data_IF_089685816611
#
_entry.id   IF_089685816611
#
_cell.length_a   1.000
_cell.length_b   1.000
_cell.length_c   1.000
_cell.angle_alpha   90.00
_cell.angle_beta   90.00
_cell.angle_gamma   90.00
#
_symmetry.space_group_name_H-M   'P 1'
#
loop_
_entity.id
_entity.type
_entity.pdbx_description
1 polymer ?
#
# COMPACT_ATOMS: atom_id res chain seq x y z
N UNK A 1 -5.17 11.07 1.38
CA UNK A 1 -4.12 10.10 2.12
C UNK A 1 -3.23 9.44 1.34
N UNK A 2 -1.98 9.18 1.40
CA UNK A 2 -0.73 8.57 0.88
C UNK A 2 -1.30 7.09 1.36
N UNK A 3 -1.49 5.37 0.65
CA UNK A 3 -1.84 4.36 1.16
C UNK A 3 -0.26 3.43 0.18
N UNK A 4 0.12 2.66 1.18
CA UNK A 4 0.79 1.24 0.38
C UNK A 4 0.27 0.39 0.60
N UNK A 5 0.53 -0.45 -0.65
CA UNK A 5 0.84 -1.89 -0.57
C UNK A 5 1.73 -2.83 -1.39
N UNK A 6 1.88 -3.78 -0.71
CA UNK A 6 3.49 -4.45 -1.41
C UNK A 6 2.48 -5.83 -1.51
N UNK A 7 2.39 -6.57 -2.99
CA UNK A 7 2.09 -7.80 -2.79
C UNK A 7 2.21 -8.24 -4.65
N UNK A 8 2.41 -9.60 -4.89
CA UNK A 8 1.93 -10.44 -5.60
C UNK A 8 0.95 -10.66 -6.26
N UNK A 9 0.87 -11.48 -7.28
CA UNK A 9 -0.51 -11.27 -7.87
C UNK A 9 -1.96 -12.18 -7.60
N UNK A 10 -1.26 -13.09 -6.47
CA UNK A 10 -2.36 -13.74 -5.99
C UNK A 10 -3.23 -13.05 -4.99
N UNK A 11 -2.86 -12.00 -4.05
CA UNK A 11 -3.03 -11.29 -3.27
C UNK A 11 -3.98 -10.06 -4.46
N UNK A 12 -4.67 -9.74 -5.33
CA UNK A 12 -4.74 -8.77 -6.37
C UNK A 12 -6.28 -8.72 -5.59
N UNK A 13 -7.12 -9.46 -5.90
CA UNK A 13 -8.55 -9.97 -5.32
C UNK A 13 -8.69 -9.63 -3.95
N UNK A 14 -8.15 -9.38 -2.66
CA UNK A 14 -8.03 -9.17 -1.57
C UNK A 14 -7.79 -7.57 -1.50
N UNK A 15 -6.56 -7.07 -2.67
CA UNK A 15 -6.74 -5.88 -2.88
C UNK A 15 -7.92 -5.13 -2.61
N UNK A 16 -8.27 -5.20 -3.75
CA UNK A 16 -9.20 -5.08 -4.59
C UNK A 16 -10.88 -4.94 -3.22
N UNK A 17 -10.43 -6.05 -2.49
CA UNK A 17 -12.05 -5.87 -0.93
C UNK A 17 -11.14 -5.05 -0.25
N UNK A 18 -9.73 -4.87 0.07
CA UNK A 18 -9.36 -4.07 0.87
C UNK A 18 -10.03 -2.64 0.49
N UNK A 19 -9.34 -2.18 -0.57
CA UNK A 19 -9.53 -0.82 -1.07
C UNK A 19 -11.10 -0.33 -1.16
N UNK A 20 -12.00 -1.25 -1.51
CA UNK A 20 -13.11 -0.89 -1.30
C UNK A 20 -13.83 -0.86 -0.55
N UNK A 21 -13.31 -1.61 0.75
CA UNK A 21 -13.80 -1.40 2.40
C UNK A 21 -12.92 0.11 3.06
N UNK A 22 -11.63 0.31 2.25
CA UNK A 22 -11.24 1.58 2.98
C UNK A 22 -12.27 2.67 2.12
N UNK A 23 -12.23 2.36 0.93
CA UNK A 23 -13.28 3.70 0.25
C UNK A 23 -14.42 3.89 0.95
N UNK A 24 -15.14 2.86 1.25
CA UNK A 24 -16.78 2.44 2.10
C UNK A 24 -16.34 3.36 3.46
N UNK A 25 -15.70 3.11 4.21
CA UNK A 25 -15.55 3.82 5.57
C UNK A 25 -14.99 5.05 5.68
N UNK A 26 -14.14 5.52 4.60
CA UNK A 26 -13.44 7.10 4.26
C UNK A 26 -13.97 7.84 2.91
N UNK A 27 -15.25 7.73 3.08
CA UNK A 27 -16.17 7.94 1.67
C UNK A 27 -15.82 9.45 1.06
N UNK A 28 -15.38 11.14 1.85
CA UNK A 28 -14.97 11.91 1.77
C UNK A 28 -13.83 12.07 1.27
N UNK A 29 -12.59 11.35 1.55
CA UNK A 29 -11.65 11.07 1.59
C UNK A 29 -10.70 10.98 0.14
N UNK A 30 -9.72 11.64 -0.10
CA UNK A 30 -8.75 11.48 -1.43
C UNK A 30 -7.98 10.34 -0.83
N UNK A 31 -7.28 9.57 -2.16
CA UNK A 31 -6.15 8.75 -2.14
C UNK A 31 -5.09 8.43 -3.19
N UNK A 32 -4.12 8.34 -2.43
CA UNK A 32 -3.32 8.06 -3.58
C UNK A 32 -2.59 6.41 -2.86
N UNK A 33 -2.55 5.66 -3.65
CA UNK A 33 -2.16 4.59 -3.97
C UNK A 33 -1.22 4.06 -4.56
N UNK A 34 0.31 3.90 -3.21
CA UNK A 34 0.96 3.36 -3.88
C UNK A 34 1.30 1.80 -3.82
N UNK A 35 1.76 1.27 -5.00
CA UNK A 35 1.66 -0.71 -4.82
C UNK A 35 3.15 -0.67 -5.24
N UNK A 36 3.87 -1.35 -4.12
CA UNK A 36 5.34 -2.30 -5.32
C UNK A 36 4.63 -3.68 -5.21
N UNK A 37 4.74 -3.84 -6.44
CA UNK A 37 4.73 -5.16 -7.24
C UNK A 37 5.18 -5.24 -8.22
N UNK A 38 6.19 -7.02 -8.70
CA UNK A 38 6.45 -7.06 -10.00
C UNK A 38 5.74 -7.79 -11.44
N UNK A 39 4.70 -8.45 -10.82
CA UNK A 39 3.13 -8.80 -11.40
C UNK A 39 2.11 -7.85 -12.02
N UNK A 40 2.04 -6.43 -11.07
CA UNK A 40 1.07 -5.48 -11.66
C UNK A 40 1.69 -4.82 -12.69
N UNK A 41 0.62 -4.44 -13.78
CA UNK A 41 0.79 -3.50 -14.81
C UNK A 41 -0.18 -2.58 -14.78
N UNK A 42 -0.45 -1.90 -15.85
CA UNK A 42 -1.67 -1.14 -16.22
C UNK A 42 -2.56 -1.53 -16.08
N UNK A 43 -2.80 -2.67 -16.79
CA UNK A 43 -4.00 -3.65 -16.94
C UNK A 43 -5.00 -3.58 -15.24
N UNK A 44 -3.66 -3.86 -14.37
CA UNK A 44 -4.11 -4.05 -13.12
C UNK A 44 -4.62 -2.60 -12.32
N UNK A 45 -3.97 -1.71 -13.03
CA UNK A 45 -4.39 0.01 -12.63
C UNK A 45 -5.53 0.42 -12.80
N UNK A 46 -5.84 -0.02 -14.06
CA UNK A 46 -7.45 0.21 -14.78
C UNK A 46 -8.17 -0.68 -14.44
N UNK A 47 -8.28 -2.16 -13.70
CA UNK A 47 -9.34 -2.92 -12.96
C UNK A 47 -9.39 -2.13 -11.54
N UNK A 48 -8.28 -1.44 -10.97
CA UNK A 48 -8.73 -0.68 -9.28
C UNK A 48 -9.35 0.36 -9.44
N UNK A 49 -9.29 1.10 -10.75
CA UNK A 49 -10.07 2.28 -11.34
C UNK A 49 -11.47 2.23 -11.23
N UNK A 50 -11.72 1.11 -12.05
CA UNK A 50 -12.88 0.75 -12.52
C UNK A 50 -13.89 -0.07 -11.08
N UNK A 51 -12.52 -0.50 -10.15
CA UNK A 51 -13.68 -0.93 -8.69
C UNK A 51 -14.17 0.22 -8.17
N UNK A 52 -13.13 1.56 -8.45
CA UNK A 52 -13.38 2.62 -7.21
C UNK A 52 -13.90 3.56 -7.77
N UNK A 53 -14.81 3.78 -9.31
CA UNK A 53 -14.99 4.59 -9.62
C UNK A 53 -15.78 6.10 -9.23
N UNK A 54 -16.25 5.75 -8.27
CA UNK A 54 -16.38 6.91 -7.03
C UNK A 54 -15.69 7.83 -6.52
N UNK A 55 -14.40 6.80 -5.52
CA UNK A 55 -13.36 7.31 -5.06
C UNK A 55 -12.76 8.39 -6.03
N UNK A 56 -12.24 9.42 -5.08
CA UNK A 56 -10.99 10.44 -6.05
C UNK A 56 -10.03 9.56 -5.63
N UNK A 57 -9.27 8.46 -6.38
CA UNK A 57 -8.49 7.76 -6.15
C UNK A 57 -7.13 8.31 -7.40
N UNK A 58 -5.99 8.19 -7.13
CA UNK A 58 -4.37 8.19 -8.20
C UNK A 58 -4.06 6.73 -7.57
N UNK A 59 -3.52 6.54 -8.42
CA UNK A 59 -2.26 4.95 -8.36
C UNK A 59 -0.90 5.15 -9.32
N UNK A 60 -0.15 4.91 -8.12
CA UNK A 60 1.72 4.68 -8.96
C UNK A 60 1.93 3.33 -8.77
N UNK A 61 2.12 2.19 -9.73
CA UNK A 61 2.60 1.32 -9.98
C UNK A 61 4.72 1.67 -9.21
N UNK A 62 5.19 1.72 -8.22
CA UNK A 62 6.46 1.72 -8.18
C UNK A 62 7.70 0.77 -8.65
N UNK A 63 8.35 1.51 -9.38
CA UNK A 63 9.59 0.40 -9.72
C UNK A 63 10.39 0.14 -8.57
N UNK A 64 11.25 -0.95 -8.23
CA UNK A 64 11.77 -1.87 -6.88
C UNK A 64 13.13 -2.03 -7.64
N UNK A 65 14.18 -1.52 -7.42
CA UNK A 65 15.07 -1.75 -7.79
C UNK A 65 15.37 -3.24 -6.35
N UNK A 66 15.64 -4.64 -6.65
CA UNK A 66 15.91 -5.69 -6.28
C UNK A 66 17.30 -6.06 -5.74
N UNK A 67 18.23 -4.93 -6.67
CA UNK A 67 19.70 -4.80 -5.99
C UNK A 67 19.96 -4.48 -4.70
N UNK A 68 18.74 -3.72 -4.15
CA UNK A 68 18.54 -3.00 -2.40
C UNK A 68 18.36 -4.20 -2.06
N UNK A 69 17.96 -5.51 -2.47
CA UNK A 69 17.56 -6.95 -1.45
C UNK A 69 18.72 -7.89 -1.77
N UNK A 70 19.63 -7.42 -2.64
CA UNK A 70 20.80 -8.70 -2.53
C UNK A 70 21.26 -8.92 -1.35
N UNK A 71 21.48 -10.15 -1.08
CA UNK A 71 21.98 -10.56 0.47
C UNK A 71 20.95 -10.65 1.44
N UNK A 72 19.98 -10.14 1.15
CA UNK A 72 18.70 -10.60 2.20
C UNK A 72 18.13 -12.25 2.31
N UNK A 73 17.97 -12.41 3.49
CA UNK A 73 17.82 -13.91 3.55
C UNK A 73 16.20 -14.26 2.44
N UNK A 74 15.82 -14.59 2.07
CA UNK A 74 14.93 -15.07 1.51
C UNK A 74 14.67 -16.82 1.49
N UNK A 75 13.63 -17.40 1.76
CA UNK A 75 12.89 -18.38 1.84
C UNK A 75 11.40 -18.85 0.68
N UNK A 76 10.79 -19.87 0.49
CA UNK A 76 9.77 -19.93 0.05
C UNK A 76 8.35 -19.21 0.69
N UNK A 77 8.66 -19.28 2.41
CA UNK A 77 7.91 -19.02 3.26
C UNK A 77 8.25 -17.18 3.54
N UNK A 78 9.22 -16.75 2.59
CA UNK A 78 9.05 -15.30 2.57
C UNK A 78 9.90 -15.03 1.69
N UNK A 79 8.71 -14.46 0.98
CA UNK A 79 9.24 -14.36 -0.72
C UNK A 79 9.84 -12.47 -0.33
N UNK A 80 10.61 -12.03 -1.58
CA UNK A 80 11.29 -10.74 -1.66
C UNK A 80 10.21 -9.67 -0.94
N UNK A 81 8.72 -9.73 -1.15
CA UNK A 81 7.91 -8.66 -1.51
C UNK A 81 7.64 -8.59 0.31
N UNK A 82 8.00 -9.62 1.23
CA UNK A 82 7.77 -8.88 2.54
C UNK A 82 9.03 -8.20 2.83
N UNK A 83 9.84 -7.59 2.34
CA UNK A 83 11.12 -6.61 2.21
C UNK A 83 10.44 -5.13 1.57
N UNK A 84 9.78 -5.15 0.38
CA UNK A 84 9.68 -3.92 0.04
C UNK A 84 9.09 -3.01 1.23
N UNK A 85 7.98 -2.97 1.82
CA UNK A 85 7.68 -2.45 2.80
C UNK A 85 8.98 -1.57 3.96
N UNK A 86 10.04 -2.35 4.24
CA UNK A 86 10.82 -1.65 4.75
C UNK A 86 11.80 -1.10 3.68
N UNK A 87 12.26 -1.25 2.43
CA UNK A 87 12.38 -0.49 1.31
C UNK A 87 11.82 0.91 0.51
N UNK A 88 10.38 0.65 1.28
CA UNK A 88 9.44 1.62 0.29
C UNK A 88 9.97 3.21 0.33
N UNK A 89 10.38 3.52 1.66
CA UNK A 89 10.77 5.16 2.11
C UNK A 89 11.87 5.02 0.86
N UNK A 90 12.52 4.21 0.14
CA UNK A 90 14.01 4.92 -0.82
C UNK A 90 13.18 4.51 -2.01
N UNK A 91 11.95 4.17 -2.66
CA UNK A 91 11.08 4.35 -4.10
C UNK A 91 10.09 5.05 -4.13
N UNK A 92 9.42 5.47 -2.84
CA UNK A 92 8.62 6.39 -2.52
C UNK A 92 9.01 8.08 -2.98
N UNK A 93 8.04 8.36 -4.07
CA UNK A 93 8.69 10.05 -4.68
C UNK A 93 8.99 11.00 -2.92
N UNK A 94 9.76 11.88 -3.39
CA UNK A 94 10.03 12.48 -2.10
C UNK A 94 9.53 13.50 -1.54
N UNK A 95 8.38 14.02 -2.52
CA UNK A 95 7.32 14.82 -1.81
C UNK A 95 6.51 14.00 -1.11
N UNK A 96 6.56 12.42 -0.64
CA UNK A 96 5.83 11.89 0.02
C UNK A 96 6.42 12.16 1.35
N UNK A 97 5.65 12.90 2.60
CA UNK A 97 5.47 13.34 3.67
C UNK A 97 5.36 12.09 4.84
N UNK A 98 4.54 11.33 4.37
CA UNK A 98 3.67 10.71 5.41
C UNK A 98 3.52 9.42 4.36
N UNK A 99 3.09 8.59 4.93
CA UNK A 99 2.52 6.87 4.07
C UNK A 99 1.74 6.32 5.51
N UNK A 100 0.95 5.27 4.98
CA UNK A 100 0.18 4.67 5.36
C UNK A 100 0.39 2.82 4.64
N UNK A 101 0.81 2.11 5.72
CA UNK A 101 0.82 1.17 5.35
C UNK A 101 0.23 -0.31 5.66
N UNK A 102 -0.62 -0.98 4.72
CA UNK A 102 -1.41 -2.40 5.14
C UNK A 102 -1.10 -3.66 4.86
N UNK A 103 -1.04 -4.56 5.39
CA UNK A 103 -1.41 -5.58 4.72
C UNK A 103 -2.35 -5.80 3.54
N UNK A 104 -2.17 -6.19 2.05
CA UNK A 104 -3.43 -6.90 1.09
C UNK A 104 -4.26 -7.85 1.57
N UNK A 105 -4.48 -7.97 2.90
CA UNK A 105 -5.43 -9.38 3.34
C UNK A 105 -6.35 -8.82 4.68
N UNK A 106 -6.72 -7.49 4.87
CA UNK A 106 -7.70 -6.99 5.61
C UNK A 106 -8.88 -6.66 5.15
N UNK A 107 -9.54 -6.63 5.77
CA UNK A 107 -10.53 -5.55 5.97
C UNK A 107 -11.04 -4.46 6.51
N UNK A 108 -11.03 -3.18 6.14
CA UNK A 108 -10.94 -1.74 7.20
C UNK A 108 -12.59 -1.97 7.48
N UNK A 109 -13.18 -1.66 8.78
CA UNK A 109 -14.52 -1.43 8.87
C UNK A 109 -14.64 -0.40 9.69
N UNK A 110 -13.85 0.88 9.93
CA UNK A 110 -14.10 2.10 10.60
C UNK A 110 -13.06 2.78 9.62
N UNK A 111 -13.38 4.18 10.23
CA UNK A 111 -12.43 5.62 9.78
C UNK A 111 -11.11 5.36 9.76
N UNK A 112 -10.27 5.83 8.71
CA UNK A 112 -8.80 5.67 8.86
C UNK A 112 -7.69 6.71 8.94
N UNK A 113 -9.18 7.91 9.29
CA UNK A 113 -8.15 9.01 9.14
C UNK A 113 -7.63 9.51 10.39
N UNK A 114 -7.83 9.22 12.03
CA UNK A 114 -7.25 9.11 12.97
C UNK A 114 -5.58 8.64 13.05
N UNK A 115 -6.08 7.36 12.57
CA UNK A 115 -4.54 6.26 12.65
C UNK A 115 -3.59 7.30 11.56
N UNK A 116 -3.98 7.76 10.24
CA UNK A 116 -3.19 8.25 9.31
C UNK A 116 -2.90 9.55 9.84
N UNK A 117 -3.50 10.54 10.50
CA UNK A 117 -3.59 11.68 11.25
C UNK A 117 -2.73 11.42 12.62
N UNK A 118 -2.11 10.74 12.95
CA UNK A 118 -1.61 10.41 14.26
C UNK A 118 -0.18 11.25 14.39
N UNK A 119 0.13 11.87 15.40
CA UNK A 119 1.73 12.17 15.37
C UNK A 119 1.82 11.23 15.77
N UNK A 120 3.45 11.49 15.45
CA UNK A 120 4.74 10.41 15.31
C UNK A 120 5.67 10.59 16.62
N UNK A 121 5.80 11.57 17.01
CA UNK A 121 6.38 11.81 18.22
C UNK A 121 7.62 11.74 18.55
N UNK A 122 8.13 12.41 17.62
CA UNK A 122 9.32 12.54 17.20
C UNK A 122 10.33 11.01 16.31
N UNK A 123 9.51 9.85 16.42
CA UNK A 123 9.41 8.78 15.72
C UNK A 123 9.76 8.35 14.28
N UNK A 124 10.29 7.76 13.94
CA UNK A 124 10.41 7.33 12.08
C UNK A 124 8.91 6.54 11.90
N UNK A 125 8.31 5.98 12.91
CA UNK A 125 7.46 5.23 12.42
C UNK A 125 6.19 4.75 13.81
N UNK A 126 4.96 4.63 13.55
CA UNK A 126 3.65 4.60 14.35
C UNK A 126 3.66 3.11 13.80
N UNK A 127 3.51 1.82 14.84
CA UNK A 127 2.76 0.96 14.84
C UNK A 127 1.27 0.55 15.44
N UNK A 128 0.62 -0.43 15.02
CA UNK A 128 -0.77 -0.50 15.60
C UNK A 128 -0.97 -2.48 15.53
N UNK A 129 -1.26 -2.85 16.51
CA UNK A 129 -2.16 -4.17 16.24
C UNK A 129 -3.35 -3.94 16.62
N UNK A 130 -4.18 -4.96 16.05
CA UNK A 130 -5.35 -5.16 16.09
C UNK A 130 -5.72 -5.36 17.03
#
# INVERSE_FOLDING_TARGET
MNLLFTLNKKYFPQLIVLLKSIHHNNPDEEFHIYIISKELDDNHVEEIFSNLKEAKVTITLLEFDETLLKGSPTSKRYPLEIYYRLFAAQVLPSDVDRILYLDPDIVVINSLKELYNMDFEDNYFIGATH
#
